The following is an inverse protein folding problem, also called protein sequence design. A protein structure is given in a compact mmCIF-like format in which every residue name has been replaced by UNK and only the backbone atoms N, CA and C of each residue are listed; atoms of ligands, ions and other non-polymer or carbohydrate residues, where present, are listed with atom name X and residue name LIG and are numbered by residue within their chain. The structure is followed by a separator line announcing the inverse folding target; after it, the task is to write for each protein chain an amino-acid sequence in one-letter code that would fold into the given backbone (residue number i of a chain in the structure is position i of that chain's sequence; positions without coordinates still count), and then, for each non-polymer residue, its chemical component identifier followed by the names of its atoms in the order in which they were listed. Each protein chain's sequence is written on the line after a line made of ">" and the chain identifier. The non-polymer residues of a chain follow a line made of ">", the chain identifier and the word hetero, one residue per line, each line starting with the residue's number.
data_IF_751227441423
#
_entry.id   IF_751227441423
#
_cell.length_a   1.000
_cell.length_b   1.000
_cell.length_c   1.000
_cell.angle_alpha   90.00
_cell.angle_beta   90.00
_cell.angle_gamma   90.00
#
_symmetry.space_group_name_H-M   'P 1'
#
loop_
_entity.id
_entity.type
_entity.pdbx_description
1 polymer ?
#
# COMPACT_ATOMS: atom_id res chain seq x y z
N UNK A 1 -10.60 24.96 8.60
CA UNK A 1 -10.29 23.35 9.16
C UNK A 1 -10.65 22.43 8.17
N UNK A 2 -9.55 21.89 7.41
CA UNK A 2 -9.40 20.89 6.59
C UNK A 2 -8.93 19.30 6.84
N UNK A 3 -9.95 18.39 7.11
CA UNK A 3 -10.01 17.33 7.46
C UNK A 3 -9.00 16.56 6.40
N UNK A 4 -7.65 15.78 6.88
CA UNK A 4 -6.39 15.34 5.80
C UNK A 4 -6.88 14.32 5.91
N UNK A 5 -7.65 13.40 5.33
CA UNK A 5 -7.88 11.89 5.45
C UNK A 5 -5.92 11.69 4.83
N UNK A 6 -5.65 11.10 6.19
CA UNK A 6 -4.25 9.84 5.46
C UNK A 6 -4.76 8.85 5.10
N UNK A 7 -4.43 8.31 4.04
CA UNK A 7 -4.58 6.92 3.73
C UNK A 7 -3.32 6.27 3.50
N UNK A 8 -2.95 5.50 4.31
CA UNK A 8 -1.40 5.30 4.25
C UNK A 8 -0.76 4.45 2.85
N UNK A 9 -0.36 5.20 1.74
CA UNK A 9 -0.20 4.69 0.29
C UNK A 9 0.96 4.27 0.53
N UNK A 10 1.17 2.72 -0.16
CA UNK A 10 2.69 2.57 0.03
C UNK A 10 3.35 3.53 -1.33
N UNK A 11 4.59 3.53 -1.13
CA UNK A 11 5.47 4.74 -2.24
C UNK A 11 4.98 4.65 -3.42
N UNK A 12 5.32 3.05 -3.64
CA UNK A 12 5.57 2.74 -5.49
C UNK A 12 4.52 1.20 -5.63
N UNK A 13 3.60 1.10 -4.57
CA UNK A 13 2.50 0.44 -4.64
C UNK A 13 1.09 0.58 -4.30
N UNK A 14 1.16 1.57 -5.86
CA UNK A 14 -0.52 1.37 -6.38
C UNK A 14 -0.79 0.44 -7.59
N UNK A 15 -1.42 -0.10 -7.84
CA UNK A 15 -2.09 -1.53 -7.33
C UNK A 15 -1.64 -2.41 -8.28
N UNK A 16 -1.18 -3.79 -8.22
CA UNK A 16 -1.80 -4.97 -8.61
C UNK A 16 -3.37 -5.43 -8.37
N UNK A 17 -4.02 -4.51 -7.57
CA UNK A 17 -5.58 -4.70 -7.49
C UNK A 17 -6.05 -3.35 -8.10
N UNK A 18 -5.95 -2.57 -8.60
CA UNK A 18 -6.38 -1.81 -9.20
C UNK A 18 -6.71 -2.34 -11.17
N UNK A 19 -5.81 -3.34 -11.33
CA UNK A 19 -5.94 -4.14 -12.30
C UNK A 19 -7.15 -5.02 -12.53
N UNK A 20 -7.15 -5.35 -11.28
CA UNK A 20 -8.18 -6.21 -10.85
C UNK A 20 -9.40 -5.53 -10.93
N UNK A 21 -9.71 -4.50 -10.53
CA UNK A 21 -10.82 -3.76 -10.32
C UNK A 21 -11.67 -3.25 -11.86
N UNK A 22 -10.56 -3.44 -12.69
CA UNK A 22 -11.15 -2.96 -14.22
C UNK A 22 -11.68 -4.56 -14.73
N UNK A 23 -11.77 -5.51 -14.58
CA UNK A 23 -12.38 -6.89 -14.76
C UNK A 23 -13.69 -6.88 -14.16
N UNK A 24 -14.21 -6.33 -13.24
CA UNK A 24 -15.03 -6.24 -12.66
C UNK A 24 -16.67 -5.09 -12.48
N UNK A 25 -15.75 -3.92 -13.77
CA UNK A 25 -16.85 -3.11 -13.95
C UNK A 25 -18.12 -3.26 -14.97
N UNK A 26 -18.54 -4.30 -15.37
CA UNK A 26 -19.45 -4.67 -16.11
C UNK A 26 -21.37 -5.23 -16.14
N UNK A 27 -21.30 -4.83 -14.07
CA UNK A 27 -22.63 -5.56 -14.18
C UNK A 27 -23.23 -4.68 -13.00
N UNK A 28 -22.22 -3.54 -12.36
CA UNK A 28 -23.26 -2.53 -11.62
C UNK A 28 -23.25 -1.04 -11.28
N UNK A 29 -24.61 -0.47 -12.39
CA UNK A 29 -24.81 0.76 -12.43
C UNK A 29 -24.72 1.29 -11.00
N UNK A 30 -23.85 1.41 -10.33
CA UNK A 30 -23.73 3.12 -9.58
C UNK A 30 -24.51 4.02 -9.68
N UNK A 31 -25.14 4.37 -9.83
CA UNK A 31 -25.48 6.05 -10.17
C UNK A 31 -24.93 6.73 -8.59
N UNK A 32 -23.51 7.17 -9.28
CA UNK A 32 -23.54 8.38 -7.58
C UNK A 32 -21.71 8.64 -7.29
N UNK A 33 -20.77 8.33 -8.11
CA UNK A 33 -19.78 8.84 -8.16
C UNK A 33 -18.90 9.76 -9.41
N UNK A 34 -19.34 10.70 -9.73
CA UNK A 34 -18.27 11.26 -10.70
C UNK A 34 -16.98 11.80 -10.21
N UNK A 35 -15.97 10.48 -10.60
CA UNK A 35 -14.91 10.17 -10.46
C UNK A 35 -14.32 10.78 -11.89
N UNK A 36 -14.49 12.32 -12.26
CA UNK A 36 -13.86 12.70 -13.22
C UNK A 36 -11.83 12.13 -13.60
N UNK A 37 -11.97 12.23 -14.68
CA UNK A 37 -10.10 11.34 -15.02
C UNK A 37 -9.42 12.42 -14.26
N UNK A 38 -9.61 13.81 -14.02
CA UNK A 38 -8.87 14.35 -13.03
C UNK A 38 -8.26 13.99 -11.92
N UNK A 39 -8.79 13.45 -11.28
CA UNK A 39 -8.60 13.00 -9.83
C UNK A 39 -7.80 11.77 -10.11
N UNK A 40 -7.98 10.44 -11.36
CA UNK A 40 -6.72 9.45 -11.56
C UNK A 40 -5.76 10.03 -12.32
N UNK A 41 -5.94 11.15 -12.99
CA UNK A 41 -4.36 11.35 -13.68
C UNK A 41 -3.63 11.65 -12.40
N UNK A 42 -3.96 12.99 -11.45
CA UNK A 42 -3.45 13.19 -10.34
C UNK A 42 -2.93 12.26 -9.54
N UNK A 43 -3.63 11.42 -8.86
CA UNK A 43 -2.98 10.05 -8.30
C UNK A 43 -1.91 9.48 -8.61
N UNK A 44 -1.84 9.43 -9.91
CA UNK A 44 -1.16 8.43 -10.99
C UNK A 44 0.30 9.45 -11.08
N UNK A 45 0.35 11.22 -11.23
CA UNK A 45 1.24 11.89 -11.71
C UNK A 45 2.17 11.63 -9.72
N UNK A 46 1.00 11.77 -8.96
CA UNK A 46 2.06 11.65 -7.87
C UNK A 46 2.73 10.82 -7.09
N UNK A 47 2.24 9.59 -7.69
CA UNK A 47 2.70 8.17 -7.30
C UNK A 47 3.60 7.95 -8.81
N UNK A 48 3.65 8.52 -9.91
CA UNK A 48 4.97 8.36 -10.34
C UNK A 48 6.19 8.95 -9.81
N UNK A 49 6.04 10.56 -9.65
CA UNK A 49 6.91 11.30 -9.11
C UNK A 49 7.77 11.03 -8.07
N UNK A 50 7.15 10.28 -7.03
CA UNK A 50 7.52 9.42 -5.42
C UNK A 50 8.37 7.88 -5.94
N UNK A 51 8.07 7.44 -7.28
CA UNK A 51 8.87 6.52 -7.58
C UNK A 51 9.69 6.14 -8.96
N UNK A 52 9.97 7.79 -9.49
CA UNK A 52 10.82 8.09 -10.73
C UNK A 52 11.37 9.40 -10.64
N UNK A 53 10.93 10.38 -9.78
CA UNK A 53 11.10 11.90 -9.08
C UNK A 53 12.83 11.58 -8.13
N UNK A 54 13.20 12.80 -8.11
CA UNK A 54 14.23 13.34 -7.31
C UNK A 54 14.26 12.91 -5.94
N UNK A 55 13.31 12.84 -5.31
CA UNK A 55 13.25 12.24 -3.87
C UNK A 55 13.57 10.77 -3.98
N UNK A 56 13.21 9.80 -4.91
CA UNK A 56 13.31 8.45 -5.20
C UNK A 56 15.27 8.47 -5.24
N UNK A 57 15.56 9.04 -6.34
CA UNK A 57 16.97 9.24 -6.91
C UNK A 57 17.54 9.48 -5.40
N UNK A 58 17.53 10.73 -4.77
CA UNK A 58 18.40 11.34 -3.43
C UNK A 58 18.72 10.10 -2.61
N UNK A 59 17.58 9.69 -2.10
CA UNK A 59 17.54 8.49 -1.20
C UNK A 59 18.49 7.43 -1.50
N UNK A 60 18.52 7.28 -2.73
CA UNK A 60 19.21 5.70 -3.65
C UNK A 60 20.67 6.28 -3.35
N UNK A 61 20.65 7.63 -3.95
CA UNK A 61 22.34 7.57 -3.82
C UNK A 61 23.11 8.28 -2.75
N UNK A 62 22.08 8.48 -1.47
CA UNK A 62 22.45 8.34 -0.18
C UNK A 62 22.60 7.29 0.39
N UNK A 63 22.24 6.31 -0.24
CA UNK A 63 22.74 4.94 0.58
C UNK A 63 21.94 4.25 1.87
N UNK A 64 20.71 5.09 2.47
CA UNK A 64 20.14 5.10 3.65
C UNK A 64 19.63 3.57 4.00
N UNK A 65 19.55 2.55 2.86
CA UNK A 65 19.46 1.68 3.32
C UNK A 65 20.58 0.46 2.57
N UNK A 66 20.46 -1.12 3.08
CA UNK A 66 21.26 -1.80 2.42
C UNK A 66 20.50 -2.41 1.15
N UNK A 67 19.42 -2.64 1.03
CA UNK A 67 18.18 -3.07 0.69
C UNK A 67 17.74 -1.42 -0.54
N UNK A 68 17.88 -1.45 -1.79
CA UNK A 68 17.29 -1.01 -2.82
C UNK A 68 15.39 -0.56 -2.58
N UNK A 69 15.41 -1.84 -2.48
CA UNK A 69 13.56 -2.04 -1.72
C UNK A 69 13.20 -1.34 -0.89
N UNK A 70 14.34 -1.14 0.08
CA UNK A 70 13.58 -0.68 1.57
C UNK A 70 12.44 0.32 1.52
N UNK A 71 13.13 1.58 0.83
CA UNK A 71 12.42 2.68 0.79
C UNK A 71 11.26 2.90 -0.14
N UNK A 72 11.02 2.25 -1.33
CA UNK A 72 9.97 2.04 -1.93
C UNK A 72 8.88 1.40 -1.35
N UNK A 73 9.23 0.45 -0.58
CA UNK A 73 7.96 -0.41 0.55
C UNK A 73 8.03 0.00 1.72
N UNK A 74 8.13 1.34 1.94
CA UNK A 74 7.55 2.09 3.47
C UNK A 74 6.60 2.51 3.20
N UNK A 75 5.31 2.24 3.70
CA UNK A 75 4.50 3.52 3.33
C UNK A 75 4.30 4.94 4.14
N UNK A 76 3.25 6.32 3.46
CA UNK A 76 3.38 7.14 3.82
C UNK A 76 2.98 7.30 4.88
N UNK A 77 3.64 8.26 6.03
CA UNK A 77 2.56 8.82 7.24
C UNK A 77 1.49 10.11 6.79
N UNK A 78 1.81 10.96 5.74
CA UNK A 78 0.87 11.70 5.02
C UNK A 78 0.96 11.82 3.75
N UNK A 79 -0.45 12.78 2.95
CA UNK A 79 -0.68 12.86 1.85
C UNK A 79 0.33 12.77 0.79
N UNK A 80 0.70 12.43 -0.73
CA UNK A 80 1.58 12.19 -1.23
C UNK A 80 2.14 13.68 -1.26
N UNK A 81 0.88 14.75 -1.88
CA UNK A 81 1.46 15.70 -2.14
C UNK A 81 2.21 16.62 -1.08
N UNK A 82 2.09 16.61 0.40
CA UNK A 82 1.99 17.00 1.08
C UNK A 82 3.29 16.41 1.33
N UNK A 83 4.05 15.09 0.81
CA UNK A 83 5.47 14.92 1.33
C UNK A 83 6.30 15.27 -0.01
N UNK A 84 5.73 15.61 -1.55
CA UNK A 84 6.36 15.97 -2.47
C UNK A 84 6.65 17.70 -2.35
N UNK A 85 5.53 17.96 -1.50
CA UNK A 85 5.90 19.21 -1.21
C UNK A 85 6.65 20.00 -0.20
N UNK A 86 6.80 18.88 0.70
CA UNK A 86 7.68 19.28 1.88
C UNK A 86 9.13 18.90 1.46
N UNK A 87 9.37 17.97 0.42
CA UNK A 87 10.73 17.45 0.17
C UNK A 87 11.11 18.72 -1.25
N UNK A 88 10.08 19.55 -1.92
CA UNK A 88 10.61 20.43 -2.72
C UNK A 88 11.23 21.79 -1.88
N UNK A 89 10.34 21.94 -1.12
CA UNK A 89 11.08 22.96 0.10
C UNK A 89 12.39 22.76 0.59
N UNK A 90 12.40 21.57 1.16
CA UNK A 90 13.83 20.96 1.76
C UNK A 90 15.05 20.95 0.84
N UNK A 91 14.67 20.81 -0.56
CA UNK A 91 15.59 20.89 -1.23
C UNK A 91 15.79 22.05 -2.19
N UNK A 92 14.78 22.91 -2.21
CA UNK A 92 15.04 24.12 -1.89
C UNK A 92 16.03 25.21 -1.34
N UNK A 93 15.90 24.51 0.01
CA UNK A 93 16.40 25.71 0.97
C UNK A 93 17.73 24.86 0.99
N UNK A 94 18.26 23.65 0.03
CA UNK A 94 19.94 23.44 0.62
C UNK A 94 20.58 23.55 -0.80
N UNK A 95 19.59 24.04 -1.73
CA UNK A 95 20.44 23.90 -3.58
C UNK A 95 20.54 23.05 -3.75
N UNK A 96 19.58 21.74 -3.76
CA UNK A 96 19.46 20.82 -4.05
C UNK A 96 20.61 19.78 -3.66
N UNK A 97 21.58 20.14 -2.63
CA UNK A 97 22.37 19.44 -2.31
C UNK A 97 22.10 19.26 -0.41
N UNK A 98 20.97 17.64 -0.49
CA UNK A 98 20.85 17.62 0.70
C UNK A 98 21.71 16.44 1.29
N UNK A 99 22.23 16.57 2.50
CA UNK A 99 22.92 15.67 3.00
C UNK A 99 22.03 14.78 3.58
N UNK A 100 22.93 13.43 3.96
CA UNK A 100 22.94 12.21 4.04
C UNK A 100 21.82 12.22 5.53
N UNK A 101 21.72 13.16 6.48
CA UNK A 101 21.96 13.20 7.71
C UNK A 101 19.96 13.29 7.44
N UNK A 102 20.24 14.91 7.02
CA UNK A 102 18.47 15.52 6.32
C UNK A 102 17.99 14.69 5.56
N UNK A 103 18.49 13.87 4.74
CA UNK A 103 17.60 12.47 3.74
C UNK A 103 17.11 11.96 4.85
N UNK A 104 17.81 10.92 5.54
CA UNK A 104 17.56 10.23 6.78
C UNK A 104 16.41 10.69 7.49
N UNK A 105 16.54 11.84 8.37
CA UNK A 105 15.67 12.57 9.10
C UNK A 105 14.21 12.92 8.19
N UNK A 106 14.68 12.96 7.25
CA UNK A 106 13.09 13.74 6.05
C UNK A 106 12.55 12.32 5.82
N UNK A 107 13.19 11.13 5.97
CA UNK A 107 12.31 9.67 5.72
C UNK A 107 11.59 9.35 6.80
N UNK A 108 12.27 9.48 8.27
CA UNK A 108 11.95 9.31 9.45
C UNK A 108 10.58 9.58 9.54
N UNK A 109 10.68 11.54 9.19
CA UNK A 109 9.18 11.94 9.55
C UNK A 109 8.22 11.80 8.99
N UNK A 110 8.55 11.24 7.49
CA UNK A 110 7.30 11.42 6.77
C UNK A 110 6.82 10.37 5.86
N UNK A 111 7.99 8.79 6.71
CA UNK A 111 7.61 7.54 6.17
C UNK A 111 7.57 6.87 7.70
N UNK A 112 6.37 5.79 7.02
CA UNK A 112 6.37 4.61 8.25
C UNK A 112 7.08 3.21 7.88
N UNK A 113 7.48 2.48 8.97
CA UNK A 113 8.77 1.61 8.91
C UNK A 113 7.72 0.29 7.64
N UNK A 114 9.17 -0.40 7.27
CA UNK A 114 8.42 -1.41 6.08
C UNK A 114 7.08 -2.17 6.88
N UNK A 115 6.20 -2.91 6.16
CA UNK A 115 5.65 -4.36 6.96
C UNK A 115 4.38 -3.19 7.65
N UNK A 116 4.27 -2.08 8.52
CA UNK A 116 3.08 -1.58 9.40
C UNK A 116 2.05 -1.78 8.42
N UNK A 117 1.72 -1.91 7.14
CA UNK A 117 0.58 -1.96 6.35
C UNK A 117 -0.35 -3.08 6.26
N UNK A 118 0.41 -4.15 7.28
CA UNK A 118 0.11 -5.44 7.25
C UNK A 118 -0.25 -6.11 7.93
N UNK A 119 -1.54 -6.96 8.13
CA UNK A 119 -2.12 -7.63 9.37
C UNK A 119 -1.59 -9.00 8.82
N UNK A 120 -1.45 -9.82 9.66
CA UNK A 120 -1.90 -11.36 9.52
C UNK A 120 -3.37 -11.89 9.38
N UNK A 121 -3.56 -12.32 8.26
CA UNK A 121 -5.45 -12.70 7.87
C UNK A 121 -5.26 -14.15 8.17
N UNK A 122 -6.51 -14.60 7.95
CA UNK A 122 -6.94 -15.73 7.34
C UNK A 122 -8.50 -15.49 7.38
N UNK A 123 -8.68 -15.80 6.14
CA UNK A 123 -10.36 -15.73 5.55
C UNK A 123 -10.87 -16.48 6.34
N UNK A 124 -12.14 -16.01 6.32
CA UNK A 124 -13.49 -16.67 7.22
C UNK A 124 -14.02 -18.30 6.51
N UNK A 125 -13.87 -18.09 5.27
CA UNK A 125 -13.88 -19.55 4.48
C UNK A 125 -12.36 -20.32 4.08
N UNK A 126 -11.64 -19.99 4.98
CA UNK A 126 -10.07 -21.21 5.34
C UNK A 126 -10.96 -22.03 5.71
N UNK A 127 -10.22 -23.53 4.98
CA UNK A 127 -10.06 -24.92 5.45
C UNK A 127 -8.75 -25.43 5.41
N UNK A 128 -8.39 -26.11 6.09
CA UNK A 128 -7.44 -26.52 6.48
C UNK A 128 -7.24 -28.09 5.17
N UNK A 129 -7.77 -28.70 4.85
CA UNK A 129 -8.17 -29.55 4.14
C UNK A 129 -9.62 -29.36 3.06
N UNK A 130 -9.35 -28.35 1.95
CA UNK A 130 -10.62 -28.04 1.16
C UNK A 130 -10.86 -29.22 0.34
N UNK A 131 -12.32 -29.67 -0.25
CA UNK A 131 -12.40 -30.58 -0.91
C UNK A 131 -11.81 -30.84 -2.25
N UNK A 132 -11.29 -29.83 -2.48
CA UNK A 132 -11.19 -29.52 -4.66
C UNK A 132 -9.74 -30.23 -4.44
N UNK A 133 -9.00 -30.68 -3.05
CA UNK A 133 -7.64 -30.90 -3.23
C UNK A 133 -7.56 -33.04 -3.26
N UNK A 134 -9.14 -33.20 -2.80
CA UNK A 134 -9.31 -35.06 -3.04
C UNK A 134 -9.58 -35.20 -4.78
N UNK A 135 -10.23 -33.74 -5.60
CA UNK A 135 -10.18 -34.61 -6.92
C UNK A 135 -8.83 -34.14 -7.68
N UNK A 136 -7.74 -33.93 -7.32
CA UNK A 136 -6.26 -34.21 -7.81
C UNK A 136 -5.93 -35.63 -7.81
N UNK A 137 -6.33 -36.67 -8.77
CA UNK A 137 -5.65 -37.70 -9.45
C UNK A 137 -4.30 -37.90 -8.68
N UNK A 138 -3.53 -37.12 -9.21
CA UNK A 138 -1.84 -37.65 -8.65
C UNK A 138 -1.28 -37.73 -7.63
N UNK A 139 -0.69 -38.07 -6.90
CA UNK A 139 -0.50 -38.28 -5.49
C UNK A 139 0.68 -36.88 -4.74
N UNK A 140 1.35 -37.18 -5.87
CA UNK A 140 2.36 -35.74 -5.66
C UNK A 140 1.82 -34.36 -5.94
N UNK A 141 1.51 -33.82 -6.63
CA UNK A 141 0.07 -32.71 -7.03
C UNK A 141 -0.72 -32.49 -5.94
N UNK A 142 -1.14 -33.65 -5.33
CA UNK A 142 -1.95 -33.31 -4.39
C UNK A 142 -0.87 -33.40 -3.14
N UNK A 143 0.16 -33.30 -2.86
CA UNK A 143 1.06 -33.03 -1.68
C UNK A 143 1.28 -31.96 -2.12
N UNK A 144 1.89 -31.56 -2.83
CA UNK A 144 2.22 -30.10 -3.13
C UNK A 144 1.15 -29.12 -3.37
N UNK A 145 -0.08 -29.49 -3.88
CA UNK A 145 -1.25 -28.64 -4.00
C UNK A 145 -1.51 -27.86 -2.29
N UNK A 146 -1.63 -28.90 -1.08
CA UNK A 146 -1.54 -29.32 -0.03
C UNK A 146 -0.82 -28.31 0.76
N UNK A 147 0.23 -28.29 0.42
CA UNK A 147 1.60 -27.57 0.97
C UNK A 147 1.66 -26.09 0.43
N UNK A 148 0.67 -25.55 -0.92
CA UNK A 148 0.93 -24.44 -1.18
C UNK A 148 -0.38 -23.73 -0.62
N UNK A 149 -1.76 -24.56 -0.57
CA UNK A 149 -2.80 -24.08 0.32
C UNK A 149 -2.59 -23.89 1.56
N UNK A 150 -1.45 -24.21 2.26
CA UNK A 150 -0.79 -24.24 3.87
C UNK A 150 -0.10 -22.59 3.23
N UNK A 151 0.87 -22.41 2.16
CA UNK A 151 1.36 -21.16 2.36
C UNK A 151 0.70 -20.21 2.08
N UNK A 152 -0.46 -20.58 1.10
CA UNK A 152 -1.46 -18.91 1.06
C UNK A 152 -2.01 -18.97 2.67
N UNK A 153 -2.09 -19.68 3.15
CA UNK A 153 -2.41 -19.09 4.69
C UNK A 153 -1.33 -18.08 5.35
N UNK A 154 -0.10 -18.37 5.63
CA UNK A 154 0.89 -17.54 5.96
C UNK A 154 1.41 -16.08 5.57
N UNK A 155 1.02 -16.16 4.16
CA UNK A 155 1.23 -15.27 3.53
C UNK A 155 -0.10 -14.38 2.88
N UNK A 156 -0.91 -14.95 3.77
CA UNK A 156 -2.39 -14.00 3.56
C UNK A 156 -1.85 -12.97 4.74
N UNK A 157 -2.24 -11.84 4.23
CA UNK A 157 -2.06 -10.71 5.08
C UNK A 157 -3.24 -9.87 4.48
N UNK A 158 -3.67 -9.29 5.39
CA UNK A 158 -4.88 -7.59 4.98
C UNK A 158 -4.40 -6.90 5.08
N UNK A 159 -4.39 -5.70 4.54
CA UNK A 159 -3.98 -4.22 4.47
C UNK A 159 -5.03 -3.81 5.65
N UNK A 160 -4.11 -2.96 6.71
CA UNK A 160 -4.96 -1.83 7.36
C UNK A 160 -5.63 -0.88 6.56
N UNK A 161 -6.80 -1.06 6.27
CA UNK A 161 -7.59 0.33 6.10
C UNK A 161 -7.50 0.58 7.57
N UNK A 162 -7.99 1.77 8.13
CA UNK A 162 -8.00 2.21 9.17
C UNK A 162 -9.56 2.87 9.14
N UNK A 163 -10.09 1.17 9.48
CA UNK A 163 -11.98 1.63 9.25
C UNK A 163 -12.16 2.14 10.97
N UNK A 164 -12.78 3.19 11.14
CA UNK A 164 -13.56 3.93 11.46
C UNK A 164 -14.23 2.60 12.63
N UNK A 165 -13.77 2.36 13.79
CA UNK A 165 -14.22 1.63 15.13
C UNK A 165 -15.08 2.74 16.10
N UNK A 166 -16.48 2.56 15.56
CA UNK A 166 -17.42 3.16 16.59
C UNK A 166 -18.43 1.88 16.65
N UNK A 167 -18.23 1.54 17.93
CA UNK A 167 -18.73 0.55 19.04
C UNK A 167 -19.35 1.63 19.75
N UNK A 168 -20.64 1.85 20.86
CA UNK A 168 -22.01 1.22 20.89
C UNK A 168 -22.30 2.43 21.35
N UNK A 169 -23.48 2.62 22.54
CA UNK A 169 -24.59 1.29 22.55
C UNK A 169 -26.37 1.51 22.55
N UNK A 170 -26.99 1.10 22.86
CA UNK A 170 -28.35 0.81 23.37
C UNK A 170 -28.48 2.00 24.10
N UNK A 171 -30.23 1.99 23.78
CA UNK A 171 -31.38 2.85 24.17
C UNK A 171 -32.61 2.99 23.95
N UNK A 172 -33.28 2.22 24.34
CA UNK A 172 -34.55 1.97 24.63
C UNK A 172 -35.03 3.19 24.93
N UNK A 173 -36.77 3.50 25.00
CA UNK A 173 -37.59 4.61 24.52
C UNK A 173 -38.49 5.30 23.47
#
# INVERSE_FOLDING_TARGET
>A
MTKSQSSATQVCRLPFDLVRAQKQESSWQMHGFPLSGIWYNHAKTQSYSLCHGELLHQVQMAKLYQDDKQFVDMPLSIAPEQVLQIFTELARDHNHSITREQLQAFVQEHFQAKGQELQPWTPADWKDSPQFLQKISDAKLRVWAGQLHQLRKKLGKKGLLLGHGGSAPLGDG
#
